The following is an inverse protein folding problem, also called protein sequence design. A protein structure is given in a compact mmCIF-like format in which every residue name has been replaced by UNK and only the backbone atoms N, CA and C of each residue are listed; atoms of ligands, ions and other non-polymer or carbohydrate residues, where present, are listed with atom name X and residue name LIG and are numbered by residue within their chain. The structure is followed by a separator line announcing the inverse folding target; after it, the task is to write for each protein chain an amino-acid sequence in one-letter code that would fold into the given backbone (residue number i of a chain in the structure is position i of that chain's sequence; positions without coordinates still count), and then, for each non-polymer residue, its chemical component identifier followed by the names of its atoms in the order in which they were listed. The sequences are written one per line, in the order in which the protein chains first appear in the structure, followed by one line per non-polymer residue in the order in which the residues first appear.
data_IF_177736455228
#
_entry.id   IF_177736455228
#
_cell.length_a   1.000
_cell.length_b   1.000
_cell.length_c   1.000
_cell.angle_alpha   90.00
_cell.angle_beta   90.00
_cell.angle_gamma   90.00
#
_symmetry.space_group_name_H-M   'P 1'
#
loop_
_entity.id
_entity.type
_entity.pdbx_description
1 polymer ?
#
# COMPACT_ATOMS: atom_id res chain seq x y z
N UNK A 1 -13.81 -1.59 47.39
CA UNK A 1 -14.59 -2.30 46.23
C UNK A 1 -14.28 -2.09 45.06
N UNK A 2 -13.69 -3.15 43.73
CA UNK A 2 -12.78 -3.18 42.97
C UNK A 2 -13.74 -2.23 41.83
N UNK A 3 -13.10 -1.79 41.45
CA UNK A 3 -12.69 -1.70 39.95
C UNK A 3 -13.81 -2.01 38.63
N UNK A 4 -14.36 -0.42 38.41
CA UNK A 4 -14.47 -0.58 36.51
C UNK A 4 -14.31 0.86 36.03
N UNK A 5 -13.21 0.55 35.59
CA UNK A 5 -12.41 1.46 34.29
C UNK A 5 -12.80 0.64 33.30
N UNK A 6 -14.13 1.32 32.92
CA UNK A 6 -14.81 1.34 31.23
C UNK A 6 -13.49 1.57 30.59
N UNK A 7 -12.06 0.96 30.19
CA UNK A 7 -11.43 1.22 28.82
C UNK A 7 -12.34 0.62 27.57
N UNK A 8 -13.22 2.31 27.29
CA UNK A 8 -13.65 1.91 25.30
C UNK A 8 -12.29 1.87 24.68
N UNK A 9 -12.60 0.27 24.44
CA UNK A 9 -11.68 0.42 23.45
C UNK A 9 -12.52 0.83 22.02
N UNK A 10 -11.96 2.38 22.06
CA UNK A 10 -12.43 3.22 20.60
C UNK A 10 -11.86 1.59 19.85
N UNK A 11 -11.92 0.43 19.35
CA UNK A 11 -11.43 -0.06 17.96
C UNK A 11 -11.82 0.86 17.20
N UNK A 12 -10.97 1.26 16.52
CA UNK A 12 -10.36 2.70 15.27
C UNK A 12 -10.72 1.46 14.03
N UNK A 13 -11.85 0.95 13.15
CA UNK A 13 -11.95 0.73 12.18
C UNK A 13 -11.15 0.80 11.32
N UNK A 14 -9.94 0.09 11.64
CA UNK A 14 -8.55 0.88 10.27
C UNK A 14 -9.13 0.15 8.83
N UNK A 15 -9.54 1.37 8.12
CA UNK A 15 -10.26 1.20 7.09
C UNK A 15 -9.07 0.60 5.78
N UNK A 16 -8.23 0.76 5.89
CA UNK A 16 -7.03 0.72 5.12
C UNK A 16 -5.57 0.61 5.70
N UNK A 17 -4.66 0.79 4.93
CA UNK A 17 -3.00 0.44 5.52
C UNK A 17 -2.43 1.76 4.68
N UNK A 18 -2.25 2.58 5.74
CA UNK A 18 -1.27 3.63 5.15
C UNK A 18 0.38 3.50 4.46
N UNK A 19 0.73 3.80 3.57
CA UNK A 19 2.19 3.58 2.92
C UNK A 19 2.54 4.38 2.66
N UNK A 20 3.66 4.58 1.70
CA UNK A 20 4.40 5.29 1.28
C UNK A 20 5.15 5.12 0.09
N UNK A 21 4.76 5.72 -1.08
CA UNK A 21 5.15 5.44 -2.41
C UNK A 21 6.03 6.34 -2.98
N UNK A 22 7.04 5.73 -4.02
CA UNK A 22 8.15 6.25 -4.36
C UNK A 22 8.57 6.23 -6.12
N UNK A 23 9.01 7.36 -6.80
CA UNK A 23 8.94 7.28 -8.20
C UNK A 23 10.25 6.52 -8.35
N UNK A 24 11.37 6.24 -7.69
CA UNK A 24 12.71 5.48 -7.41
C UNK A 24 12.50 3.92 -6.47
N UNK A 25 13.42 3.35 -7.23
CA UNK A 25 13.90 2.18 -5.93
C UNK A 25 14.78 2.80 -4.80
N UNK A 26 14.86 1.62 -4.24
CA UNK A 26 15.23 1.70 -2.77
C UNK A 26 14.77 2.62 -2.17
N UNK A 27 13.58 3.12 -1.81
CA UNK A 27 12.82 3.99 -1.18
C UNK A 27 13.32 5.45 -1.32
N UNK A 28 13.53 5.99 -2.38
CA UNK A 28 14.53 7.13 -2.79
C UNK A 28 13.41 8.16 -3.77
N UNK A 29 13.97 8.75 -3.75
CA UNK A 29 13.39 10.24 -4.99
C UNK A 29 11.82 10.93 -4.72
N UNK A 30 11.10 11.39 -5.82
CA UNK A 30 10.01 12.18 -4.91
C UNK A 30 8.90 10.87 -4.46
N UNK A 31 7.97 10.71 -2.80
CA UNK A 31 7.26 10.46 -2.44
C UNK A 31 5.83 11.22 -2.38
N UNK A 32 5.08 10.19 -1.97
CA UNK A 32 4.02 10.48 -1.09
C UNK A 32 3.20 9.54 -0.30
N UNK A 33 2.70 10.25 0.77
CA UNK A 33 2.13 9.01 1.44
C UNK A 33 0.70 8.96 1.46
N UNK A 34 0.45 8.31 0.90
CA UNK A 34 -0.92 7.82 0.82
C UNK A 34 -1.65 6.11 1.87
N UNK A 35 -2.97 6.48 1.67
CA UNK A 35 -3.20 4.94 2.08
C UNK A 35 -4.42 4.39 1.29
N UNK A 36 -4.17 2.79 1.30
CA UNK A 36 -5.14 1.85 0.69
C UNK A 36 -6.18 1.28 1.46
N UNK A 37 -7.40 1.48 0.92
CA UNK A 37 -8.56 1.20 1.43
C UNK A 37 -8.73 -0.26 1.09
N UNK A 38 -9.70 -0.84 1.60
CA UNK A 38 -10.04 -1.80 1.49
C UNK A 38 -10.91 -2.11 -0.18
N UNK A 39 -11.17 -0.77 -0.36
CA UNK A 39 -11.78 -0.53 -2.03
C UNK A 39 -10.45 -0.49 -2.69
N UNK A 40 -10.93 -0.78 -3.43
CA UNK A 40 -10.20 -0.93 -5.06
C UNK A 40 -10.10 0.97 -5.42
N UNK A 41 -8.52 1.40 -5.20
CA UNK A 41 -8.58 2.84 -5.27
C UNK A 41 -7.06 3.04 -6.61
N UNK A 42 -7.38 3.58 -7.17
CA UNK A 42 -6.60 4.24 -8.17
C UNK A 42 -5.63 5.11 -7.69
N UNK A 43 -4.31 5.22 -8.36
CA UNK A 43 -3.23 6.33 -7.89
C UNK A 43 -3.82 7.64 -8.14
N UNK A 44 -4.30 7.69 -9.09
CA UNK A 44 -4.66 9.12 -10.05
C UNK A 44 -3.39 9.14 -11.56
N UNK A 45 -3.90 10.05 -11.86
CA UNK A 45 -2.74 10.37 -13.54
C UNK A 45 -1.66 10.67 -13.20
N UNK A 46 -1.33 11.02 -12.17
CA UNK A 46 0.28 11.41 -11.96
C UNK A 46 1.32 10.34 -11.04
N UNK A 47 0.56 9.07 -10.50
CA UNK A 47 1.05 8.44 -9.85
C UNK A 47 1.43 6.86 -10.65
N UNK A 48 0.37 7.33 -11.17
CA UNK A 48 0.13 6.15 -12.44
C UNK A 48 1.50 5.87 -13.38
N UNK A 49 2.03 4.59 -13.23
CA UNK A 49 3.06 3.90 -13.67
C UNK A 49 4.49 4.85 -13.35
N UNK A 50 4.25 5.38 -12.03
CA UNK A 50 5.60 5.97 -11.75
C UNK A 50 6.36 5.63 -10.21
N UNK A 51 5.81 4.33 -9.72
CA UNK A 51 5.93 3.59 -8.31
C UNK A 51 6.77 2.43 -8.28
N UNK A 52 8.45 2.85 -7.90
CA UNK A 52 9.32 1.72 -8.14
C UNK A 52 9.50 1.07 -6.93
N UNK A 53 9.07 1.74 -5.81
CA UNK A 53 9.36 1.24 -4.73
C UNK A 53 8.17 1.29 -3.47
N UNK A 54 7.64 0.68 -2.95
CA UNK A 54 6.85 0.97 -1.69
C UNK A 54 7.16 0.46 -0.47
N UNK A 55 7.09 1.13 0.61
CA UNK A 55 7.46 1.00 1.98
C UNK A 55 5.66 0.92 2.26
N UNK A 56 5.17 -0.20 3.04
CA UNK A 56 4.23 -1.01 3.45
C UNK A 56 3.63 -0.60 5.13
N UNK A 57 5.17 -0.06 5.57
CA UNK A 57 4.98 1.01 7.01
C UNK A 57 4.44 -0.36 8.02
N UNK A 58 4.89 -1.75 8.08
CA UNK A 58 4.25 -2.87 8.64
C UNK A 58 2.67 -3.54 8.25
N UNK A 59 1.92 -2.95 7.23
CA UNK A 59 0.61 -3.21 6.55
C UNK A 59 1.23 -4.27 5.58
N UNK A 60 -0.05 -5.10 4.76
CA UNK A 60 -0.18 -5.63 3.47
C UNK A 60 -1.39 -4.99 2.38
N UNK A 61 -0.88 -4.65 1.57
CA UNK A 61 -1.50 -4.08 0.23
C UNK A 61 -1.47 -5.27 -1.03
N UNK A 62 -2.69 -4.93 -1.94
CA UNK A 62 -2.70 -5.61 -2.89
C UNK A 62 -2.35 -4.75 -3.99
N UNK A 63 -1.45 -4.61 -5.01
CA UNK A 63 -1.34 -3.69 -6.08
C UNK A 63 -1.61 -4.22 -7.62
N UNK A 64 -2.31 -3.36 -8.58
CA UNK A 64 -2.98 -3.63 -9.66
C UNK A 64 -2.26 -2.92 -10.41
N UNK A 65 -1.96 -3.52 -11.80
CA UNK A 65 -1.75 -2.49 -13.19
C UNK A 65 -2.65 -2.52 -13.76
N UNK A 66 -4.26 -2.13 -13.22
CA UNK A 66 -4.98 -1.72 -14.20
C UNK A 66 -5.86 -0.78 -12.58
N UNK A 67 -6.60 0.68 -13.33
CA UNK A 67 -7.15 1.43 -12.13
C UNK A 67 -8.17 1.12 -11.86
N UNK A 68 -8.95 0.10 -12.46
CA UNK A 68 -10.15 -0.13 -12.19
C UNK A 68 -9.81 -2.02 -10.98
N UNK A 69 -9.04 -2.04 -10.94
CA UNK A 69 -8.41 -3.31 -10.11
C UNK A 69 -9.15 -4.57 -10.48
N UNK A 70 -8.88 -4.76 -11.84
CA UNK A 70 -9.32 -5.96 -12.75
C UNK A 70 -8.03 -6.72 -13.40
N UNK A 71 -7.05 -5.68 -13.38
CA UNK A 71 -5.72 -6.40 -13.94
C UNK A 71 -5.16 -7.74 -13.35
N UNK A 72 -3.73 -7.71 -14.26
CA UNK A 72 -2.69 -8.21 -13.02
C UNK A 72 -2.59 -7.50 -11.68
N UNK A 73 -1.94 -8.23 -10.26
CA UNK A 73 -2.27 -8.39 -9.38
C UNK A 73 -0.93 -8.54 -8.38
N UNK A 74 -0.43 -7.64 -7.75
CA UNK A 74 0.59 -8.67 -6.41
C UNK A 74 0.47 -8.08 -5.32
N UNK A 75 0.56 -9.52 -4.29
CA UNK A 75 0.69 -8.73 -2.86
C UNK A 75 2.32 -7.69 -2.27
N UNK A 76 1.81 -6.87 -1.48
CA UNK A 76 3.20 -6.77 -1.00
C UNK A 76 3.18 -6.07 0.17
N UNK A 77 3.93 -6.81 1.64
CA UNK A 77 3.72 -7.07 2.57
C UNK A 77 5.25 -6.65 3.55
N UNK A 78 5.59 -6.65 4.74
CA UNK A 78 6.54 -6.72 4.92
C UNK A 78 7.29 -8.12 4.94
N UNK A 79 8.90 -7.31 4.15
CA UNK A 79 9.67 -9.02 3.98
C UNK A 79 9.09 -9.07 3.06
N UNK A 80 8.25 -9.06 2.42
CA UNK A 80 8.30 -9.13 0.65
C UNK A 80 9.17 -9.18 -0.11
N UNK A 81 10.56 -9.94 -0.60
CA UNK A 81 11.28 -9.67 -1.42
C UNK A 81 11.21 -8.54 -2.14
N UNK A 82 12.49 -7.68 -2.35
CA UNK A 82 12.15 -7.09 -3.60
C UNK A 82 11.30 -5.26 -3.20
N UNK A 83 10.79 -5.25 -1.96
CA UNK A 83 9.31 -4.34 -2.27
C UNK A 83 9.98 -2.96 -1.94
N UNK A 84 11.65 -2.88 -1.98
CA UNK A 84 12.42 -1.52 -2.29
C UNK A 84 12.99 -1.59 -3.19
N UNK A 85 13.15 -2.52 -4.56
CA UNK A 85 13.18 -2.65 -5.79
C UNK A 85 12.27 -3.37 -6.33
N UNK A 86 10.88 -3.08 -7.40
CA UNK A 86 9.50 -3.13 -7.89
C UNK A 86 10.14 -4.05 -9.26
N UNK A 87 11.72 -3.39 -9.82
CA UNK A 87 12.38 -4.52 -10.94
C UNK A 87 12.31 -5.66 -11.06
N UNK A 88 12.69 -5.82 -9.27
CA UNK A 88 13.08 -7.45 -9.38
C UNK A 88 12.19 -8.33 -9.53
N UNK A 89 10.41 -7.77 -9.16
CA UNK A 89 9.67 -8.41 -9.33
C UNK A 89 8.54 -8.37 -10.24
N UNK A 90 8.92 -7.52 -11.32
CA UNK A 90 8.90 -6.99 -12.45
C UNK A 90 7.31 -6.14 -12.73
N UNK A 91 7.37 -5.18 -11.35
CA UNK A 91 5.95 -4.05 -11.27
C UNK A 91 6.74 -2.94 -11.07
N UNK A 92 7.93 -2.41 -11.71
CA UNK A 92 8.31 -0.90 -11.52
C UNK A 92 7.85 -0.52 -12.44
N UNK A 93 6.84 0.74 -12.26
CA UNK A 93 6.03 1.96 -13.03
C UNK A 93 4.87 1.00 -14.29
N UNK A 94 4.59 -0.30 -13.36
CA UNK A 94 3.09 -0.62 -13.68
C UNK A 94 1.98 -0.21 -12.90
N UNK A 95 1.92 0.09 -11.29
CA UNK A 95 1.03 -0.08 -10.21
C UNK A 95 0.49 1.15 -10.81
N UNK A 96 -0.83 0.68 -10.59
CA UNK A 96 -2.09 1.69 -11.28
C UNK A 96 -3.30 2.02 -10.27
N UNK A 97 -3.55 0.94 -9.92
CA UNK A 97 -4.08 0.86 -8.59
C UNK A 97 -4.10 -0.16 -6.95
N UNK A 98 -4.13 0.17 -5.66
CA UNK A 98 -4.61 -0.72 -5.05
C UNK A 98 -5.40 -0.97 -3.96
N UNK A 99 -5.23 -2.13 -3.28
CA UNK A 99 -6.19 -2.18 -2.00
C UNK A 99 -5.62 -2.95 -0.66
N UNK A 100 -6.09 -2.66 0.25
CA UNK A 100 -5.15 -3.26 1.47
C UNK A 100 -5.64 -5.29 1.38
N UNK A 101 -4.98 -5.91 1.90
CA UNK A 101 -4.98 -7.02 2.25
C UNK A 101 -6.70 -7.47 3.73
N UNK A 102 -7.67 -8.26 3.13
CA UNK A 102 -8.70 -8.61 4.13
C UNK A 102 -7.63 -9.34 5.14
#
# INVERSE_FOLDING_TARGET
MFTFLLILLFVAVVNGVDIKIYADAYFQGEYSNTRCNYKCEGWGRYWDRKISSIDTKGGCIRVFDDSSCNGDSTYIYPGTPSHDNLEEIGWNDRIMACTSCN
#
